data_IF_770883165461
#
_entry.id   IF_770883165461
#
_cell.length_a   1.000
_cell.length_b   1.000
_cell.length_c   1.000
_cell.angle_alpha   90.00
_cell.angle_beta   90.00
_cell.angle_gamma   90.00
#
_symmetry.space_group_name_H-M   'P 1'
#
loop_
_entity.id
_entity.type
_entity.pdbx_description
1 polymer ?
#
# COMPACT_ATOMS: atom_id res chain seq x y z
N UNK A 1 18.58 0.84 -20.39
CA UNK A 1 18.05 1.20 -18.77
C UNK A 1 16.59 -0.02 -18.76
N UNK A 2 15.94 -0.45 -18.02
CA UNK A 2 14.67 -0.77 -18.09
C UNK A 2 13.87 0.13 -17.17
N UNK A 3 12.33 0.06 -17.52
CA UNK A 3 11.62 1.14 -17.43
C UNK A 3 11.69 1.38 -15.68
N UNK A 4 11.46 2.21 -14.99
CA UNK A 4 10.79 2.52 -14.12
C UNK A 4 10.08 1.60 -13.34
N UNK A 5 8.68 1.17 -13.83
CA UNK A 5 7.90 0.29 -13.93
C UNK A 5 8.36 -1.17 -13.51
N UNK A 6 9.17 -1.38 -14.83
CA UNK A 6 9.87 -3.16 -14.43
C UNK A 6 10.84 -2.99 -13.40
N UNK A 7 11.59 -2.48 -12.57
CA UNK A 7 11.93 -2.39 -11.76
C UNK A 7 11.74 -2.59 -10.66
N UNK A 8 10.89 -1.64 -10.63
CA UNK A 8 9.45 -1.65 -9.44
C UNK A 8 8.90 -2.84 -9.66
N UNK A 9 8.19 -3.48 -10.55
CA UNK A 9 7.58 -5.10 -10.63
C UNK A 9 8.30 -6.03 -10.11
N UNK A 10 9.76 -5.95 -11.13
CA UNK A 10 10.71 -7.32 -11.01
C UNK A 10 10.89 -7.32 -8.87
N UNK A 11 11.33 -6.06 -8.35
CA UNK A 11 11.31 -6.23 -7.04
C UNK A 11 10.23 -6.60 -6.27
N UNK A 12 8.94 -6.11 -6.56
CA UNK A 12 7.90 -6.67 -5.95
C UNK A 12 7.30 -7.79 -5.63
N UNK A 13 7.17 -8.57 -7.41
CA UNK A 13 7.82 -9.65 -7.08
C UNK A 13 8.62 -10.82 -6.19
N UNK A 14 10.03 -10.32 -6.08
CA UNK A 14 10.50 -11.03 -5.01
C UNK A 14 10.87 -10.61 -3.84
N UNK A 15 9.81 -9.49 -3.91
CA UNK A 15 9.51 -9.15 -2.08
C UNK A 15 8.30 -9.97 -1.95
N UNK A 16 7.36 -9.97 -3.12
CA UNK A 16 6.07 -11.49 -2.69
C UNK A 16 6.96 -12.62 -2.03
N UNK A 17 7.97 -13.31 -2.99
CA UNK A 17 8.20 -14.47 -2.82
C UNK A 17 9.04 -14.52 -1.29
N UNK A 18 9.73 -13.55 -1.18
CA UNK A 18 10.26 -13.48 0.76
C UNK A 18 9.32 -13.09 1.79
N UNK A 19 7.98 -12.55 1.32
CA UNK A 19 7.06 -12.67 2.24
C UNK A 19 5.86 -14.03 2.73
N UNK A 20 5.78 -14.64 1.61
CA UNK A 20 5.58 -16.22 1.19
C UNK A 20 6.14 -17.26 2.53
N UNK A 21 7.77 -16.46 2.27
CA UNK A 21 8.81 -17.69 2.71
C UNK A 21 8.69 -17.33 4.48
N UNK A 22 8.90 -15.67 5.07
CA UNK A 22 8.62 -15.62 5.95
C UNK A 22 7.50 -15.70 7.23
N UNK A 23 6.23 -15.88 6.04
CA UNK A 23 4.91 -16.09 6.76
C UNK A 23 4.73 -18.15 6.84
N UNK A 24 5.50 -18.86 6.49
CA UNK A 24 5.96 -20.23 6.60
C UNK A 24 6.33 -20.38 8.02
N UNK A 25 7.33 -19.81 8.07
CA UNK A 25 8.21 -19.60 9.01
C UNK A 25 7.80 -18.80 10.53
N UNK A 26 6.74 -17.79 9.87
CA UNK A 26 6.04 -17.62 11.58
C UNK A 26 4.60 -18.79 11.74
N UNK A 27 4.22 -19.65 10.92
CA UNK A 27 3.70 -20.84 11.03
C UNK A 27 4.15 -21.49 12.08
N UNK A 28 5.06 -22.21 11.53
CA UNK A 28 6.24 -23.08 11.92
C UNK A 28 6.13 -22.79 13.67
N UNK A 29 6.80 -20.97 13.71
CA UNK A 29 6.81 -20.77 15.66
C UNK A 29 5.72 -20.52 16.20
N UNK A 30 4.34 -21.07 15.75
CA UNK A 30 3.50 -20.64 16.35
C UNK A 30 2.91 -22.28 17.98
N UNK A 31 3.73 -23.00 16.41
CA UNK A 31 2.78 -24.73 17.39
C UNK A 31 3.92 -24.96 18.65
N UNK A 32 4.37 -24.57 19.57
CA UNK A 32 4.90 -24.84 20.69
C UNK A 32 5.05 -23.69 21.62
N UNK A 33 5.11 -23.94 22.88
CA UNK A 33 5.22 -23.23 24.05
C UNK A 33 6.32 -23.39 24.96
N UNK A 34 7.47 -23.08 24.33
CA UNK A 34 8.65 -23.24 25.02
C UNK A 34 9.71 -21.65 24.91
N UNK A 35 10.49 -21.49 26.01
CA UNK A 35 11.13 -19.76 26.27
C UNK A 35 12.09 -19.41 24.47
N UNK A 36 12.61 -20.69 24.27
CA UNK A 36 13.17 -20.58 23.02
C UNK A 36 12.57 -20.32 21.91
N UNK A 37 11.27 -20.61 21.70
CA UNK A 37 10.36 -20.15 20.73
C UNK A 37 9.65 -18.73 20.62
N UNK A 38 9.69 -18.50 22.46
CA UNK A 38 9.20 -16.63 22.21
C UNK A 38 10.51 -16.08 21.83
N UNK A 39 11.49 -16.13 21.85
CA UNK A 39 13.06 -15.21 21.52
C UNK A 39 12.86 -15.51 19.82
N UNK A 40 12.41 -16.86 19.37
CA UNK A 40 12.60 -16.52 18.12
C UNK A 40 11.38 -16.06 17.14
N UNK A 41 10.56 -16.15 18.06
CA UNK A 41 9.21 -15.43 17.86
C UNK A 41 9.01 -13.79 17.31
N UNK A 42 10.08 -13.16 18.34
CA UNK A 42 10.61 -11.70 18.32
C UNK A 42 11.24 -11.42 17.23
N UNK A 43 12.19 -12.34 17.16
CA UNK A 43 13.02 -12.62 15.83
C UNK A 43 12.47 -12.50 14.41
N UNK A 44 11.07 -12.78 14.43
CA UNK A 44 10.84 -13.39 13.25
C UNK A 44 9.72 -12.25 12.92
N UNK A 45 8.92 -11.25 13.68
CA UNK A 45 8.04 -10.52 14.22
C UNK A 45 9.26 -9.26 13.29
N UNK A 46 10.31 -9.15 13.71
CA UNK A 46 11.72 -8.31 13.42
C UNK A 46 11.37 -8.30 11.88
N UNK A 47 11.56 -9.27 11.84
CA UNK A 47 12.35 -9.76 10.87
C UNK A 47 11.19 -9.19 9.63
N UNK A 48 9.82 -9.57 9.81
CA UNK A 48 8.55 -9.22 8.57
C UNK A 48 8.70 -7.62 8.91
N UNK A 49 8.87 -7.07 9.59
CA UNK A 49 8.54 -5.53 10.05
C UNK A 49 9.83 -4.55 9.07
N UNK A 50 11.01 -5.48 9.10
CA UNK A 50 11.67 -5.14 8.26
C UNK A 50 11.68 -5.57 6.76
N UNK A 51 10.97 -6.56 6.41
CA UNK A 51 10.62 -6.97 5.16
C UNK A 51 9.54 -5.51 4.52
N UNK A 52 8.57 -5.28 5.70
CA UNK A 52 7.64 -4.21 5.12
C UNK A 52 8.09 -2.87 5.14
N UNK A 53 9.30 -2.63 5.91
CA UNK A 53 9.92 -1.19 6.10
C UNK A 53 10.67 -1.03 4.65
N UNK A 54 11.41 -2.23 3.91
CA UNK A 54 12.33 -2.17 2.70
C UNK A 54 11.36 -1.91 1.36
N UNK A 55 10.25 -2.38 1.77
CA UNK A 55 9.07 -2.20 0.56
C UNK A 55 8.77 -0.81 0.61
N UNK A 56 8.39 -0.07 1.70
CA UNK A 56 8.18 1.26 1.65
C UNK A 56 9.11 2.12 1.44
N UNK A 57 10.31 1.91 2.14
CA UNK A 57 11.66 2.54 1.48
C UNK A 57 12.21 2.70 0.13
N UNK A 58 11.80 1.58 -0.81
CA UNK A 58 12.04 1.59 -2.37
C UNK A 58 10.71 2.43 -2.61
N UNK A 59 9.25 1.75 -2.17
CA UNK A 59 8.45 3.11 -2.93
C UNK A 59 8.12 4.05 -2.96
N UNK A 60 9.09 4.52 -1.57
CA UNK A 60 8.71 6.26 -1.36
C UNK A 60 10.09 6.70 -2.24
N UNK A 61 10.95 5.91 -2.49
CA UNK A 61 12.22 6.03 -3.83
C UNK A 61 11.53 6.28 -5.32
N UNK A 62 11.00 5.18 -5.58
CA UNK A 62 10.25 5.16 -6.94
C UNK A 62 9.28 5.96 -7.16
N UNK A 63 8.42 6.71 -6.53
CA UNK A 63 7.42 7.51 -6.65
C UNK A 63 7.94 8.84 -6.35
N UNK A 64 9.46 9.40 -5.86
CA UNK A 64 10.31 10.54 -6.08
C UNK A 64 10.16 10.67 -7.79
N UNK A 65 10.34 9.57 -8.11
CA UNK A 65 10.31 10.16 -9.90
C UNK A 65 8.98 9.90 -10.68
N UNK A 66 8.10 9.18 -10.26
CA UNK A 66 6.87 9.17 -10.76
C UNK A 66 5.97 8.19 -9.94
N UNK A 67 5.39 9.38 -9.09
CA UNK A 67 3.94 8.77 -8.27
C UNK A 67 2.79 8.18 -8.76
N UNK A 68 2.26 8.66 -9.68
CA UNK A 68 1.27 8.43 -10.79
C UNK A 68 1.44 6.79 -11.07
N UNK A 69 2.57 6.12 -11.00
CA UNK A 69 2.82 4.93 -10.98
C UNK A 69 2.32 3.96 -10.04
N UNK A 70 2.20 4.72 -9.10
CA UNK A 70 1.66 3.73 -7.93
C UNK A 70 0.14 4.25 -7.55
N UNK A 71 -0.31 5.05 -8.46
CA UNK A 71 -2.18 5.23 -8.65
C UNK A 71 -2.60 4.50 -9.42
N UNK A 72 -1.71 3.81 -10.36
CA UNK A 72 -2.28 2.50 -11.48
C UNK A 72 -0.79 2.19 -11.55
N UNK A 73 -0.94 1.18 -10.88
CA UNK A 73 0.28 0.42 -11.16
C UNK A 73 0.04 -0.66 -12.27
N UNK A 74 1.03 -0.70 -13.10
CA UNK A 74 0.70 -1.94 -14.37
C UNK A 74 0.68 -3.43 -13.50
N UNK A 75 1.75 -3.54 -12.81
CA UNK A 75 2.38 -4.81 -12.56
C UNK A 75 1.41 -5.48 -11.16
N UNK A 76 -0.03 -4.66 -10.88
CA UNK A 76 -1.08 -5.41 -9.99
C UNK A 76 -2.01 -6.06 -10.98
N UNK A 77 -3.11 -6.83 -10.94
CA UNK A 77 -4.04 -7.53 -11.32
C UNK A 77 -4.76 -6.65 -11.58
N UNK A 78 -6.11 -6.74 -12.33
CA UNK A 78 -7.83 -5.80 -12.27
C UNK A 78 -7.99 -5.71 -10.76
N UNK A 79 -8.44 -6.78 -10.12
CA UNK A 79 -8.91 -6.97 -9.08
C UNK A 79 -8.41 -6.42 -7.86
N UNK A 80 -7.04 -6.79 -8.01
CA UNK A 80 -5.49 -5.88 -6.84
C UNK A 80 -5.97 -4.42 -6.58
N UNK A 81 -5.92 -3.44 -8.04
CA UNK A 81 -6.25 -2.17 -8.25
C UNK A 81 -7.61 -1.63 -7.17
N UNK A 82 -8.37 -2.61 -7.63
CA UNK A 82 -9.38 -2.35 -7.13
C UNK A 82 -9.87 -2.27 -5.18
N UNK A 83 -8.94 -2.66 -4.79
CA UNK A 83 -8.57 -2.51 -3.57
C UNK A 83 -7.18 -1.52 -2.92
N UNK A 84 -6.83 -0.56 -4.06
CA UNK A 84 -6.30 1.03 -3.47
C UNK A 84 -7.28 2.10 -3.18
N UNK A 85 -6.16 2.71 -2.17
CA UNK A 85 -7.08 3.69 -1.80
C UNK A 85 -5.84 4.80 -2.06
N UNK A 86 -4.88 5.37 -1.44
CA UNK A 86 -3.90 5.97 -1.83
C UNK A 86 -2.48 4.94 -2.36
N UNK A 87 -2.58 4.94 -3.05
CA UNK A 87 -1.48 3.93 -3.67
C UNK A 87 -0.37 2.50 -3.02
N UNK A 88 -2.47 2.14 -2.15
CA UNK A 88 -1.57 0.85 -1.20
C UNK A 88 -2.91 0.53 -0.56
N UNK A 89 -3.47 -0.38 0.30
CA UNK A 89 -4.65 -0.24 1.05
C UNK A 89 -4.74 0.45 2.19
N UNK A 90 -6.08 0.68 2.22
CA UNK A 90 -6.42 1.57 3.18
C UNK A 90 -6.11 0.72 5.00
N UNK A 91 -5.22 1.93 5.44
CA UNK A 91 -5.21 1.58 7.23
C UNK A 91 -6.38 0.76 7.79
N UNK A 92 -7.39 1.01 7.64
CA UNK A 92 -8.40 0.78 8.26
C UNK A 92 -8.53 -1.06 8.08
N UNK A 93 -8.28 -1.41 6.92
CA UNK A 93 -8.08 -3.21 6.56
C UNK A 93 -7.01 -3.41 7.86
N UNK A 94 -6.53 -3.12 8.40
CA UNK A 94 -5.39 -4.01 9.56
C UNK A 94 -6.59 -4.33 11.00
N UNK A 95 -7.36 -3.57 11.30
CA UNK A 95 -8.39 -3.70 11.96
C UNK A 95 -9.48 -4.73 11.88
N UNK A 96 -9.86 -4.86 10.40
CA UNK A 96 -10.06 -5.90 10.03
C UNK A 96 -9.92 -7.53 9.58
N UNK A 97 -8.98 -7.00 9.52
CA UNK A 97 -7.81 -8.34 9.44
C UNK A 97 -7.69 -8.79 11.07
N UNK A 98 -7.17 -8.10 12.06
CA UNK A 98 -7.38 -8.33 13.33
C UNK A 98 -8.39 -9.13 14.09
N UNK A 99 -9.91 -8.18 13.62
CA UNK A 99 -11.11 -8.58 14.05
C UNK A 99 -11.58 -10.40 13.47
N UNK A 100 -10.65 -10.34 12.68
CA UNK A 100 -11.01 -11.91 12.09
C UNK A 100 -10.03 -12.90 12.35
N UNK A 101 -8.80 -12.71 12.58
CA UNK A 101 -7.66 -13.43 12.78
C UNK A 101 -6.76 -13.55 14.23
N UNK A 102 -7.19 -12.53 15.05
CA UNK A 102 -6.86 -12.87 16.84
C UNK A 102 -8.26 -12.86 17.34
N UNK A 103 -8.23 -13.83 17.72
CA UNK A 103 -9.84 -14.57 18.68
C UNK A 103 -9.66 -14.58 20.02
N UNK A 104 -8.40 -14.13 20.56
CA UNK A 104 -7.86 -13.94 21.85
C UNK A 104 -8.24 -12.72 22.75
N UNK A 105 -8.02 -11.44 21.84
CA UNK A 105 -8.43 -10.21 22.35
C UNK A 105 -8.69 -10.09 23.75
N UNK A 106 -8.05 -9.46 24.86
CA UNK A 106 -8.52 -8.76 25.53
C UNK A 106 -9.49 -7.73 25.61
N UNK A 107 -10.55 -7.58 26.83
CA UNK A 107 -11.11 -6.40 27.15
C UNK A 107 -10.40 -4.99 26.73
N UNK A 108 -9.73 -4.93 27.51
CA UNK A 108 -8.63 -3.86 27.61
C UNK A 108 -7.84 -3.98 25.98
N UNK A 109 -7.41 -4.92 25.41
CA UNK A 109 -6.48 -4.04 23.98
C UNK A 109 -7.70 -4.17 22.86
N UNK A 110 -9.03 -5.02 22.76
CA UNK A 110 -10.74 -4.31 21.90
C UNK A 110 -10.57 -2.96 22.08
N UNK A 111 -10.81 -2.29 23.63
CA UNK A 111 -10.81 -1.03 23.75
C UNK A 111 -9.77 0.26 23.51
N UNK A 112 -8.54 -0.31 23.89
CA UNK A 112 -7.10 0.42 22.96
C UNK A 112 -7.08 0.28 21.77
N UNK A 113 -7.44 -0.91 20.78
CA UNK A 113 -7.72 -0.96 19.40
C UNK A 113 -8.71 -0.26 18.79
N UNK A 114 -9.85 0.12 19.36
CA UNK A 114 -10.92 1.37 19.36
C UNK A 114 -10.62 2.11 18.81
N UNK A 115 -9.89 3.00 20.30
CA UNK A 115 -8.83 4.32 20.35
C UNK A 115 -8.16 4.41 19.09
N UNK A 116 -7.48 3.50 18.39
CA UNK A 116 -6.37 3.32 17.70
C UNK A 116 -7.21 3.94 16.15
N UNK A 117 -8.25 3.02 16.29
CA UNK A 117 -8.89 2.62 15.09
C UNK A 117 -9.43 4.02 14.93
N UNK A 118 -10.12 4.70 15.77
CA UNK A 118 -11.12 6.24 15.38
C UNK A 118 -10.07 7.13 15.38
N UNK A 119 -8.96 7.36 15.99
CA UNK A 119 -7.81 7.91 15.35
C UNK A 119 -7.23 7.94 13.87
N UNK A 120 -7.18 6.75 13.46
CA UNK A 120 -6.41 6.20 12.20
C UNK A 120 -7.75 6.88 11.27
N UNK A 121 -8.84 6.69 11.27
CA UNK A 121 -9.88 6.52 10.73
C UNK A 121 -10.20 8.45 10.60
N UNK A 122 -9.28 9.75 11.14
CA UNK A 122 -9.63 10.57 10.69
C UNK A 122 -8.62 11.19 10.01
N UNK A 123 -7.70 10.47 10.30
CA UNK A 123 -6.28 11.11 9.39
C UNK A 123 -6.29 10.40 7.97
N UNK A 124 -6.91 9.65 7.64
CA UNK A 124 -7.73 8.46 6.49
C UNK A 124 -8.82 9.59 5.90
N UNK A 125 -9.46 9.88 6.72
CA UNK A 125 -9.87 11.17 5.51
C UNK A 125 -9.69 12.36 5.33
N UNK A 126 -8.66 12.94 6.63
CA UNK A 126 -7.91 13.86 5.76
C UNK A 126 -6.91 14.05 4.42
N UNK A 127 -6.42 12.94 4.24
CA UNK A 127 -5.41 12.12 3.57
C UNK A 127 -6.02 12.05 2.00
N UNK A 128 -7.59 11.57 2.00
CA UNK A 128 -8.99 11.26 0.95
C UNK A 128 -9.09 12.94 0.56
N UNK A 129 -9.39 13.68 1.67
CA UNK A 129 -10.07 15.11 1.35
C UNK A 129 -9.16 15.92 0.48
N UNK A 130 -7.11 15.35 0.96
CA UNK A 130 -6.37 16.30 0.18
C UNK A 130 -6.21 16.00 -1.08
N UNK A 131 -6.04 14.39 -1.01
CA UNK A 131 -5.98 14.04 -2.59
C UNK A 131 -7.19 14.20 -3.22
N UNK A 132 -8.82 14.28 -2.63
CA UNK A 132 -9.50 14.92 -3.82
C UNK A 132 -9.48 16.60 -4.07
N UNK A 133 -8.90 17.13 -2.83
CA UNK A 133 -8.82 18.35 -3.45
C UNK A 133 -7.94 18.89 -4.49
N UNK A 134 -6.48 18.15 -4.18
CA UNK A 134 -5.56 17.90 -5.86
C UNK A 134 -6.05 17.97 -7.20
N UNK A 135 -7.30 16.69 -7.14
CA UNK A 135 -8.09 16.22 -8.37
C UNK A 135 -8.59 16.86 -8.87
N UNK A 136 -9.24 18.00 -8.01
CA UNK A 136 -10.57 19.14 -8.40
C UNK A 136 -9.64 20.15 -8.53
N UNK A 137 -8.48 20.58 -8.34
CA UNK A 137 -7.84 21.44 -8.75
C UNK A 137 -6.65 20.95 -10.29
N UNK A 138 -6.98 19.97 -11.04
CA UNK A 138 -7.21 19.56 -12.35
C UNK A 138 -7.99 19.45 -13.02
N UNK A 139 -9.06 19.36 -12.51
CA UNK A 139 -10.46 19.73 -13.05
C UNK A 139 -10.74 21.31 -13.33
N UNK A 140 -9.93 21.84 -12.98
CA UNK A 140 -9.72 23.46 -13.13
C UNK A 140 -10.05 23.70 -14.50
N UNK A 141 -10.80 24.69 -15.45
CA UNK A 141 -11.02 25.05 -16.60
C UNK A 141 -9.77 25.53 -17.30
N UNK A 142 -8.29 26.56 -16.80
CA UNK A 142 -7.71 26.40 -17.62
C UNK A 142 -7.08 25.52 -17.71
N UNK A 143 -6.59 24.50 -16.78
CA UNK A 143 -5.85 23.28 -17.19
C UNK A 143 -6.69 22.07 -18.23
N UNK A 144 -7.54 22.45 -18.00
CA UNK A 144 -8.58 21.22 -18.46
C UNK A 144 -8.58 22.31 -20.40
N UNK A 145 -8.64 23.77 -20.76
CA UNK A 145 -8.99 23.88 -21.99
C UNK A 145 -7.19 23.84 -22.88
N UNK A 146 -6.04 23.70 -21.97
CA UNK A 146 -4.89 23.74 -22.01
C UNK A 146 -4.75 21.99 -22.86
N UNK A 147 -5.24 21.24 -22.30
CA UNK A 147 -5.09 19.66 -22.22
C UNK A 147 -6.34 19.52 -23.30
N UNK A 148 -7.03 20.11 -23.37
CA UNK A 148 -7.95 19.76 -24.97
C UNK A 148 -7.43 20.52 -25.95
N UNK A 149 -6.64 21.38 -25.96
CA UNK A 149 -6.15 22.02 -26.93
C UNK A 149 -4.81 21.58 -27.60
N UNK A 150 -3.95 21.03 -27.25
CA UNK A 150 -3.20 19.82 -26.73
C UNK A 150 -3.84 18.98 -27.78
N UNK A 151 -4.90 18.19 -27.69
CA UNK A 151 -4.51 16.78 -27.72
C UNK A 151 -6.05 17.51 -29.21
N UNK A 152 -6.36 18.53 -29.37
CA UNK A 152 -6.90 19.04 -30.69
C UNK A 152 -5.96 19.09 -31.80
N UNK A 153 -5.22 20.08 -31.30
CA UNK A 153 -3.94 20.63 -32.49
C UNK A 153 -2.75 19.98 -32.32
N UNK A 154 -2.14 19.37 -31.52
CA UNK A 154 -0.88 18.77 -31.36
C UNK A 154 0.03 19.27 -30.91
N UNK A 155 0.08 20.74 -30.78
CA UNK A 155 1.38 21.90 -30.66
C UNK A 155 0.57 22.57 -29.82
N UNK A 156 1.80 23.10 -28.73
CA UNK A 156 1.49 23.93 -28.10
C UNK A 156 2.64 25.31 -27.90
N UNK A 157 2.01 26.12 -27.60
CA UNK A 157 3.02 27.39 -27.85
C UNK A 157 4.30 27.46 -26.64
N UNK A 158 5.40 28.09 -27.28
CA UNK A 158 6.56 28.25 -26.76
C UNK A 158 6.29 27.97 -25.06
N UNK A 159 5.74 29.32 -24.79
CA UNK A 159 5.25 29.33 -23.17
C UNK A 159 4.52 28.41 -22.57
N UNK A 160 3.39 27.73 -23.17
CA UNK A 160 2.50 27.17 -22.57
C UNK A 160 3.03 25.57 -22.69
N UNK A 161 3.82 25.22 -22.96
CA UNK A 161 4.89 23.94 -22.70
C UNK A 161 5.32 24.04 -21.84
N UNK A 162 6.40 25.01 -20.91
CA UNK A 162 6.65 25.03 -20.16
C UNK A 162 5.69 25.77 -18.43
N UNK A 163 4.27 25.92 -18.98
CA UNK A 163 3.55 26.12 -18.15
C UNK A 163 2.77 24.56 -17.44
N UNK A 164 2.90 23.59 -18.87
CA UNK A 164 2.96 22.57 -18.35
C UNK A 164 3.41 21.70 -17.83
N UNK A 165 4.36 21.81 -18.40
CA UNK A 165 5.64 21.09 -17.58
C UNK A 165 5.63 21.12 -16.01
N UNK A 166 5.78 22.08 -15.41
CA UNK A 166 6.14 23.00 -14.18
C UNK A 166 4.55 22.36 -13.38
N UNK A 167 3.36 23.08 -14.20
CA UNK A 167 2.04 22.39 -13.39
C UNK A 167 2.36 20.69 -13.30
N UNK A 168 2.74 20.16 -14.24
CA UNK A 168 3.21 18.33 -13.74
C UNK A 168 4.19 18.34 -12.79
N UNK A 169 5.43 18.76 -12.69
CA UNK A 169 6.07 18.85 -11.55
C UNK A 169 5.59 18.92 -9.96
N UNK A 170 4.37 20.23 -10.38
CA UNK A 170 4.09 20.81 -8.70
C UNK A 170 2.81 19.76 -8.29
N UNK A 171 2.04 19.32 -9.38
CA UNK A 171 1.14 18.06 -9.41
C UNK A 171 2.06 16.72 -8.84
N UNK A 172 3.08 16.29 -9.72
CA UNK A 172 3.95 15.04 -9.09
C UNK A 172 4.60 15.15 -7.71
N UNK A 173 4.66 16.57 -6.74
CA UNK A 173 5.44 17.05 -5.97
C UNK A 173 3.68 16.72 -4.73
N UNK A 174 2.90 16.99 -5.13
CA UNK A 174 1.77 17.13 -4.12
C UNK A 174 0.95 15.54 -4.17
N UNK A 175 0.77 14.81 -5.69
CA UNK A 175 0.57 13.62 -5.15
C UNK A 175 1.68 12.36 -4.12
N UNK A 176 3.10 12.88 -4.86
CA UNK A 176 3.70 12.22 -3.96
C UNK A 176 3.97 12.39 -2.31
N UNK A 177 3.72 13.89 -2.11
CA UNK A 177 3.75 14.10 -0.55
C UNK A 177 2.51 13.40 0.15
N UNK A 178 1.17 13.19 -0.68
CA UNK A 178 0.33 12.49 -0.34
C UNK A 178 0.05 10.56 0.08
N UNK A 179 0.82 10.43 -1.30
CA UNK A 179 1.44 9.18 -0.82
C UNK A 179 2.38 8.23 0.06
N UNK A 180 3.08 9.36 0.22
CA UNK A 180 4.34 9.79 1.64
C UNK A 180 3.46 9.16 2.92
N UNK A 181 2.36 10.13 3.08
CA UNK A 181 1.84 10.36 4.07
C UNK A 181 0.91 9.30 4.58
N UNK A 182 0.59 8.79 3.16
CA UNK A 182 -0.46 7.15 3.26
C UNK A 182 0.21 5.98 3.61
N UNK A 183 1.24 6.32 3.66
CA UNK A 183 2.63 5.04 4.07
C UNK A 183 2.76 5.25 4.85
N UNK A 184 3.51 6.46 5.63
CA UNK A 184 4.05 6.62 7.16
C UNK A 184 2.30 6.25 7.58
N UNK A 185 1.38 6.60 7.59
CA UNK A 185 0.35 6.25 8.58
C UNK A 185 -0.20 5.11 8.45
N UNK A 186 -0.02 3.62 7.49
CA UNK A 186 -0.11 2.64 7.37
C UNK A 186 1.10 1.97 8.52
N UNK A 187 2.48 2.04 8.36
CA UNK A 187 3.58 2.17 9.18
C UNK A 187 3.43 2.55 10.60
N UNK A 188 3.09 4.00 10.60
CA UNK A 188 2.22 4.13 12.23
C UNK A 188 0.85 2.63 12.63
N UNK A 189 0.00 2.68 11.89
CA UNK A 189 -1.02 2.07 12.19
C UNK A 189 -0.48 0.43 12.54
N UNK A 190 0.37 -0.44 12.21
CA UNK A 190 0.99 -0.97 12.35
C UNK A 190 1.99 -1.50 13.73
N UNK A 191 2.56 -0.66 13.77
CA UNK A 191 3.56 -0.17 14.69
C UNK A 191 2.10 0.07 16.41
N UNK A 192 1.51 1.04 16.11
CA UNK A 192 0.25 1.25 17.38
C UNK A 192 -0.53 -0.39 17.39
N UNK A 193 -1.18 -1.15 16.41
CA UNK A 193 -1.49 -2.13 17.00
C UNK A 193 -0.46 -3.40 17.56
N UNK A 194 1.07 -3.23 16.78
CA UNK A 194 1.68 -4.41 17.56
C UNK A 194 2.36 -4.25 19.02
N UNK A 195 2.06 -2.55 19.34
CA UNK A 195 1.92 -1.99 20.81
C UNK A 195 1.46 -2.82 21.89
N UNK A 196 -0.06 -3.18 20.83
CA UNK A 196 -1.17 -3.78 22.13
C UNK A 196 -1.30 -5.26 22.40
N UNK A 197 -1.04 -5.57 21.18
CA UNK A 197 -0.86 -7.51 20.90
C UNK A 197 0.17 -7.91 21.49
N UNK A 198 0.09 -9.22 22.05
CA UNK A 198 1.06 -9.86 22.28
C UNK A 198 1.95 -10.63 21.45
N UNK A 199 3.22 -10.99 21.65
CA UNK A 199 4.11 -11.69 20.58
C UNK A 199 3.14 -12.79 20.01
N UNK A 200 2.61 -13.24 20.44
CA UNK A 200 1.70 -14.84 19.95
C UNK A 200 0.39 -13.87 18.83
N UNK A 201 -0.22 -12.96 19.97
CA UNK A 201 -1.09 -12.40 18.14
C UNK A 201 -0.71 -11.66 16.91
N UNK A 202 0.61 -11.45 17.81
CA UNK A 202 1.32 -10.23 16.71
C UNK A 202 1.76 -11.52 15.14
N UNK A 203 2.21 -12.35 15.84
CA UNK A 203 2.67 -13.40 14.85
C UNK A 203 1.24 -14.26 13.99
N UNK A 204 0.14 -14.12 14.91
CA UNK A 204 -1.53 -14.38 14.39
C UNK A 204 -2.01 -13.71 12.97
N UNK A 205 -1.57 -12.03 13.38
CA UNK A 205 -1.76 -10.84 12.94
C UNK A 205 -1.13 -11.07 11.59
N UNK A 206 -0.11 -10.85 11.81
CA UNK A 206 1.07 -11.13 10.55
C UNK A 206 1.03 -11.93 9.30
N UNK A 207 0.46 -13.38 10.17
CA UNK A 207 0.59 -14.74 9.17
C UNK A 207 -0.82 -14.36 8.71
N UNK A 208 -2.24 -13.72 8.69
CA UNK A 208 -3.32 -13.34 8.33
C UNK A 208 -2.86 -12.05 7.25
N UNK A 209 -2.36 -11.40 7.31
CA UNK A 209 -1.97 -9.98 6.63
C UNK A 209 -1.25 -10.56 5.69
N UNK A 210 -0.19 -11.32 5.68
CA UNK A 210 0.67 -12.41 4.39
C UNK A 210 0.03 -12.75 3.33
N UNK A 211 -0.80 -13.63 3.80
CA UNK A 211 -2.06 -14.57 3.65
C UNK A 211 -3.13 -13.40 2.96
N UNK A 212 -3.51 -12.20 3.13
CA UNK A 212 -4.78 -11.93 2.78
C UNK A 212 -3.44 -11.03 1.26
N UNK A 213 -2.41 -10.73 1.69
CA UNK A 213 -2.24 -9.84 0.01
C UNK A 213 -1.91 -11.42 -0.65
N UNK A 214 -1.27 -12.26 -0.24
CA UNK A 214 -0.67 -13.17 -1.09
C UNK A 214 -1.75 -14.10 -1.84
N UNK A 215 -3.02 -13.88 -1.35
CA UNK A 215 -4.30 -14.67 -1.91
C UNK A 215 -5.01 -13.60 -2.79
N UNK A 216 -5.11 -12.16 -2.21
CA UNK A 216 -5.38 -11.24 -3.33
C UNK A 216 -4.69 -11.55 -4.75
N UNK A 217 -3.33 -11.58 -4.58
CA UNK A 217 -2.35 -11.49 -5.95
C UNK A 217 -2.93 -12.65 -6.63
N UNK A 218 -2.84 -13.81 -6.11
CA UNK A 218 -2.99 -15.03 -6.63
C UNK A 218 -4.29 -15.19 -7.18
N UNK A 219 -5.79 -14.68 -6.69
CA UNK A 219 -7.20 -14.40 -7.10
C UNK A 219 -6.99 -13.66 -8.24
N UNK A 220 -5.82 -12.35 -8.38
CA UNK A 220 -6.48 -11.48 -8.83
C UNK A 220 -5.96 -12.17 -10.58
N UNK A 221 -4.67 -12.58 -10.50
CA UNK A 221 -3.98 -13.64 -11.59
C UNK A 221 -4.91 -14.20 -12.10
N UNK A 222 -5.41 -15.27 -11.76
CA UNK A 222 -6.60 -15.99 -11.82
C UNK A 222 -7.53 -15.43 -12.61
N UNK A 223 -8.30 -14.27 -12.28
CA UNK A 223 -9.28 -13.62 -13.13
C UNK A 223 -8.92 -12.72 -14.43
N UNK A 224 -7.59 -12.71 -13.88
CA UNK A 224 -7.25 -11.92 -15.66
C UNK A 224 -6.79 -12.94 -16.48
N UNK A 225 -6.26 -13.74 -15.99
CA UNK A 225 -5.88 -15.06 -16.95
C UNK A 225 -7.46 -15.48 -17.42
N UNK A 226 -7.97 -15.71 -17.24
CA UNK A 226 -9.59 -15.98 -17.40
C UNK A 226 -9.97 -15.04 -18.61
N UNK A 227 -9.90 -13.96 -18.32
CA UNK A 227 -10.67 -13.03 -19.17
C UNK A 227 -10.17 -12.74 -20.22
N UNK A 228 -8.56 -12.46 -20.67
CA UNK A 228 -8.25 -13.12 -21.72
C UNK A 228 -8.57 -14.21 -22.35
N UNK A 229 -8.18 -15.63 -21.54
CA UNK A 229 -8.85 -16.75 -22.44
C UNK A 229 -10.23 -16.83 -22.74
N UNK A 230 -11.18 -15.96 -22.22
CA UNK A 230 -12.68 -15.72 -22.89
C UNK A 230 -12.72 -14.69 -24.24
N UNK A 231 -11.98 -14.20 -24.34
CA UNK A 231 -11.85 -12.85 -25.16
C UNK A 231 -10.84 -13.43 -26.42
N UNK A 232 -10.22 -14.61 -26.49
CA UNK A 232 -9.25 -15.54 -27.60
C UNK A 232 -10.65 -16.15 -28.15
#
# INVERSE_FOLDING_TARGET
MARPSENFETFFNGWLDRLQALSEQLRIAIEAENAQRTEYRKYLIDQVLSHYKLYYQVKVNAAREDPFLFLNPPWLSSFERTLLWLGDFNPSVIFKLIDRSVTDLTPEQIERIKEVKLAIRREERVLSDTMASIQESLASPPILNLARRFGRSGRLIDGEVSEIEVAEDMLKTQVHNVLESADALRGLTVAKVLEILSPVQSVTFMIAAADFQLRMRRLGQQTDALRVASND
#
